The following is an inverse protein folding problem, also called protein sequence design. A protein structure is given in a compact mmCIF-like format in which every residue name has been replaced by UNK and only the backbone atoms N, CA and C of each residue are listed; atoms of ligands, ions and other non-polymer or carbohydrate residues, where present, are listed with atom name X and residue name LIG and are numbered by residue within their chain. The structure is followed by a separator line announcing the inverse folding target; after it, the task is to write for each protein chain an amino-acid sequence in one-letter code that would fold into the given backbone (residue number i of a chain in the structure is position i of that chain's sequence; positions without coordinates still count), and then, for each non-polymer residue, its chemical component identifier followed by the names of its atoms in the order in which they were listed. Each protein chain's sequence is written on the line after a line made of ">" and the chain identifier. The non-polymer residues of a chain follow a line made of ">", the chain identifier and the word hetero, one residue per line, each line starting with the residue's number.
data_IF_909957761009
#
_entry.id   IF_909957761009
#
_cell.length_a   1.000
_cell.length_b   1.000
_cell.length_c   1.000
_cell.angle_alpha   90.00
_cell.angle_beta   90.00
_cell.angle_gamma   90.00
#
_symmetry.space_group_name_H-M   'P 1'
#
loop_
_entity.id
_entity.type
_entity.pdbx_description
1 polymer ?
#
# COMPACT_ATOMS: atom_id res chain seq x y z
N UNK A 1 -49.08 -24.31 44.15
CA UNK A 1 -48.71 -22.51 43.87
C UNK A 1 -47.29 -22.70 43.77
N UNK A 2 -46.30 -23.30 44.95
CA UNK A 2 -44.50 -23.02 44.99
C UNK A 2 -44.13 -23.22 43.60
N UNK A 3 -44.15 -24.67 43.43
CA UNK A 3 -43.49 -25.19 42.17
C UNK A 3 -43.90 -24.60 41.15
N UNK A 4 -45.12 -23.89 40.87
CA UNK A 4 -45.12 -23.38 39.44
C UNK A 4 -44.54 -21.97 39.14
N UNK A 5 -44.26 -21.11 40.18
CA UNK A 5 -43.58 -19.93 40.32
C UNK A 5 -42.01 -20.91 40.33
N UNK A 6 -41.41 -21.90 40.79
CA UNK A 6 -40.21 -22.23 39.88
C UNK A 6 -39.51 -22.19 38.83
N UNK A 7 -40.66 -23.24 37.76
CA UNK A 7 -40.80 -23.13 36.20
C UNK A 7 -40.79 -22.42 35.83
N UNK A 8 -41.38 -20.89 36.43
CA UNK A 8 -41.49 -19.60 35.17
C UNK A 8 -40.03 -18.71 35.72
N UNK A 9 -39.37 -19.53 36.65
CA UNK A 9 -38.15 -18.76 37.01
C UNK A 9 -37.18 -19.39 35.93
N UNK A 10 -37.38 -20.35 35.57
CA UNK A 10 -36.00 -21.50 34.84
C UNK A 10 -36.27 -20.74 33.06
N UNK A 11 -37.19 -20.22 32.85
CA UNK A 11 -37.16 -19.69 31.50
C UNK A 11 -37.00 -18.85 30.84
N UNK A 12 -36.58 -17.91 32.28
CA UNK A 12 -35.62 -16.60 31.29
C UNK A 12 -33.88 -16.20 31.09
N UNK A 13 -33.58 -17.78 31.41
CA UNK A 13 -31.61 -17.86 31.48
C UNK A 13 -31.58 -18.24 30.33
N UNK A 14 -32.78 -18.90 29.19
CA UNK A 14 -32.11 -19.39 27.61
C UNK A 14 -32.16 -17.74 26.68
N UNK A 15 -31.09 -16.84 27.06
CA UNK A 15 -30.93 -15.97 26.15
C UNK A 15 -29.38 -16.13 25.63
N UNK A 16 -29.28 -16.81 23.90
CA UNK A 16 -28.32 -16.91 23.61
C UNK A 16 -28.13 -15.73 22.51
N UNK A 17 -26.91 -15.44 23.19
CA UNK A 17 -26.11 -13.94 22.78
C UNK A 17 -24.89 -14.78 21.34
N UNK A 18 -26.05 -14.05 20.28
CA UNK A 18 -24.96 -14.17 18.79
C UNK A 18 -24.38 -13.75 19.25
N UNK A 19 -23.25 -14.23 18.61
CA UNK A 19 -21.31 -13.49 18.39
C UNK A 19 -21.67 -12.37 17.31
N UNK A 20 -21.95 -11.47 18.26
CA UNK A 20 -21.03 -10.27 17.14
C UNK A 20 -20.17 -9.93 17.32
N UNK A 21 -19.06 -10.51 15.98
CA UNK A 21 -18.24 -10.59 16.00
C UNK A 21 -18.12 -9.11 15.25
N UNK A 22 -17.49 -8.39 16.34
CA UNK A 22 -17.05 -6.79 16.98
C UNK A 22 -15.90 -6.89 15.64
N UNK A 23 -15.96 -7.00 14.22
CA UNK A 23 -14.97 -6.72 13.17
C UNK A 23 -14.19 -5.21 13.91
N UNK A 24 -12.69 -5.82 15.01
CA UNK A 24 -12.27 -4.96 15.40
C UNK A 24 -11.69 -4.12 14.00
N UNK A 25 -11.89 -2.78 13.99
CA UNK A 25 -11.30 -1.87 12.70
C UNK A 25 -10.69 -1.76 13.78
N UNK A 26 -8.96 -2.26 13.54
CA UNK A 26 -7.70 -1.91 13.79
C UNK A 26 -7.42 -0.42 13.04
N UNK A 27 -8.16 0.40 13.22
CA UNK A 27 -7.91 1.68 12.39
C UNK A 27 -6.75 2.14 12.92
N UNK A 28 -5.41 1.71 12.92
CA UNK A 28 -4.07 2.34 13.55
C UNK A 28 -3.78 2.10 11.70
N UNK A 29 -4.66 2.51 10.41
CA UNK A 29 -4.30 2.98 9.38
C UNK A 29 -3.78 3.93 9.28
N UNK A 30 -2.32 4.64 9.44
CA UNK A 30 -1.86 5.45 9.00
C UNK A 30 -2.41 6.27 7.57
N UNK A 31 -3.45 7.13 7.84
CA UNK A 31 -4.17 7.30 6.55
C UNK A 31 -3.76 8.18 5.44
N UNK A 32 -2.44 8.90 5.40
CA UNK A 32 -2.06 9.60 4.69
C UNK A 32 -0.74 8.79 4.15
N UNK A 33 -1.82 8.11 2.56
CA UNK A 33 -0.71 7.78 1.44
C UNK A 33 -0.43 8.55 0.30
N UNK A 34 1.04 8.74 0.06
CA UNK A 34 1.41 9.74 -0.53
C UNK A 34 2.43 9.04 -1.83
N UNK A 35 1.37 9.01 -2.79
CA UNK A 35 2.10 8.10 -3.68
C UNK A 35 2.37 9.42 -4.89
N UNK A 36 3.51 9.01 -5.31
CA UNK A 36 4.34 9.57 -6.58
C UNK A 36 4.47 8.97 -8.08
N UNK A 37 4.54 9.29 -8.85
CA UNK A 37 4.53 8.71 -9.86
C UNK A 37 5.42 9.20 -11.25
N UNK A 38 5.99 8.97 -12.30
CA UNK A 38 6.68 9.22 -13.19
C UNK A 38 7.31 8.26 -14.34
N UNK A 39 7.37 8.76 -15.25
CA UNK A 39 8.09 8.68 -16.59
C UNK A 39 8.89 9.41 -17.36
N UNK A 40 9.53 8.80 -18.50
CA UNK A 40 10.47 9.75 -19.62
C UNK A 40 11.59 9.96 -19.13
N UNK A 41 12.08 9.15 -18.29
CA UNK A 41 13.82 9.44 -17.76
C UNK A 41 15.05 9.20 -18.56
N UNK A 42 15.38 10.20 -19.69
CA UNK A 42 16.24 9.98 -20.38
C UNK A 42 17.74 9.52 -19.23
N UNK A 43 18.26 8.49 -19.26
CA UNK A 43 19.37 8.81 -18.54
C UNK A 43 20.26 8.95 -19.06
N UNK A 44 20.23 9.80 -20.28
CA UNK A 44 22.05 11.27 -20.74
C UNK A 44 21.39 11.94 -19.84
N UNK A 45 20.46 12.57 -19.63
CA UNK A 45 20.12 13.80 -18.69
C UNK A 45 20.03 13.77 -17.30
N UNK A 46 20.86 14.63 -16.78
CA UNK A 46 20.73 14.79 -14.69
C UNK A 46 19.21 14.53 -14.60
N UNK A 47 18.33 13.90 -13.79
CA UNK A 47 17.12 14.11 -13.06
C UNK A 47 17.43 14.61 -11.68
N UNK A 48 16.86 16.03 -12.10
CA UNK A 48 16.51 16.51 -10.91
C UNK A 48 15.48 16.88 -10.03
N UNK A 49 14.59 15.76 -10.58
CA UNK A 49 13.09 15.36 -10.15
C UNK A 49 13.14 15.10 -9.06
N UNK A 50 14.14 13.86 -8.92
CA UNK A 50 13.99 13.17 -7.32
C UNK A 50 14.08 13.39 -5.84
N UNK A 51 15.06 15.14 -6.27
CA UNK A 51 14.94 15.62 -5.01
C UNK A 51 13.54 16.60 -4.35
N UNK A 52 12.86 16.81 -5.58
CA UNK A 52 11.38 17.49 -5.41
C UNK A 52 10.49 16.39 -5.02
N UNK A 53 10.64 15.35 -5.90
CA UNK A 53 9.89 13.95 -4.94
C UNK A 53 10.15 13.65 -3.93
N UNK A 54 11.34 13.76 -3.30
CA UNK A 54 11.06 13.06 -1.75
C UNK A 54 11.14 14.22 -1.19
N UNK A 55 10.85 15.10 -0.96
CA UNK A 55 10.15 16.44 -0.10
C UNK A 55 8.79 16.05 0.19
N UNK A 56 8.14 15.58 -0.89
CA UNK A 56 6.89 15.37 -0.78
C UNK A 56 6.41 14.19 0.21
N UNK A 57 7.44 13.28 0.70
CA UNK A 57 7.67 12.28 1.60
C UNK A 57 6.67 10.94 0.61
N UNK A 58 6.82 10.66 0.00
CA UNK A 58 5.90 9.73 -0.76
C UNK A 58 6.38 8.22 -0.51
N UNK A 59 4.87 7.29 -0.11
CA UNK A 59 5.43 6.01 0.75
C UNK A 59 5.41 5.19 -1.13
N UNK A 60 5.52 5.35 -1.58
CA UNK A 60 5.81 4.57 -2.94
C UNK A 60 6.08 5.82 -4.44
N UNK A 61 6.94 5.36 -5.17
CA UNK A 61 6.87 5.46 -6.51
C UNK A 61 6.69 4.58 -7.12
N UNK A 62 6.22 4.96 -8.27
CA UNK A 62 5.89 4.30 -9.64
C UNK A 62 6.11 5.16 -10.75
N UNK A 63 6.79 3.81 -11.75
CA UNK A 63 7.01 4.38 -12.78
C UNK A 63 6.06 3.88 -13.83
N UNK A 64 5.80 4.61 -14.79
CA UNK A 64 4.37 5.00 -15.78
C UNK A 64 4.86 4.42 -17.33
N UNK A 65 6.60 4.05 -17.20
CA UNK A 65 7.04 3.51 -18.10
C UNK A 65 8.37 4.33 -18.43
N UNK A 66 8.72 4.23 -19.52
CA UNK A 66 9.91 4.81 -20.05
C UNK A 66 11.16 5.00 -18.91
N UNK A 67 11.37 3.99 -18.29
CA UNK A 67 12.57 4.14 -16.92
C UNK A 67 14.23 4.63 -18.15
N UNK A 68 14.66 4.34 -18.84
CA UNK A 68 15.49 4.30 -19.94
C UNK A 68 14.94 4.13 -21.29
N UNK A 69 15.79 5.11 -22.18
CA UNK A 69 16.08 5.32 -23.47
C UNK A 69 17.09 4.33 -24.32
N UNK A 70 16.44 3.49 -25.08
CA UNK A 70 17.61 2.46 -25.03
C UNK A 70 17.38 1.23 -26.36
N UNK A 71 17.11 2.30 -27.53
CA UNK A 71 16.49 1.82 -29.13
C UNK A 71 17.85 1.29 -29.21
N UNK A 72 18.07 -0.42 -29.03
CA UNK A 72 18.90 -1.64 -29.16
C UNK A 72 18.95 -2.63 -29.12
N UNK A 73 19.46 -3.47 -29.94
CA UNK A 73 19.52 -5.19 -29.76
C UNK A 73 20.28 -5.71 -29.10
N UNK A 74 21.60 -4.86 -28.96
CA UNK A 74 22.61 -5.06 -28.06
C UNK A 74 22.48 -5.22 -26.60
N UNK A 75 22.83 -6.68 -25.82
CA UNK A 75 22.44 -6.45 -24.49
C UNK A 75 23.12 -5.87 -23.47
N UNK A 76 24.31 -5.42 -24.03
CA UNK A 76 25.52 -4.87 -23.58
C UNK A 76 25.50 -3.63 -23.56
N UNK A 77 24.67 -3.09 -24.05
CA UNK A 77 24.40 -1.63 -24.70
C UNK A 77 22.78 -1.47 -23.53
N UNK A 78 21.99 -1.84 -23.73
CA UNK A 78 21.18 -2.09 -22.71
C UNK A 78 21.31 -1.90 -20.67
N UNK A 79 22.28 -2.89 -21.14
CA UNK A 79 23.02 -2.49 -19.34
C UNK A 79 23.62 -2.02 -19.20
N UNK A 80 24.50 -1.06 -20.32
CA UNK A 80 25.44 0.29 -19.85
C UNK A 80 24.70 1.33 -19.51
N UNK A 81 23.14 1.43 -20.86
CA UNK A 81 21.96 2.49 -20.61
C UNK A 81 21.56 2.42 -18.76
N UNK A 82 21.67 1.25 -18.28
CA UNK A 82 20.93 0.85 -16.97
C UNK A 82 21.48 1.43 -16.03
N UNK A 83 22.68 1.26 -15.69
CA UNK A 83 24.07 1.40 -15.46
C UNK A 83 24.26 3.11 -14.82
N UNK A 84 24.12 3.67 -16.59
CA UNK A 84 23.69 5.08 -16.12
C UNK A 84 22.87 6.03 -15.43
N UNK A 85 21.50 5.11 -15.81
CA UNK A 85 20.39 5.46 -15.23
C UNK A 85 20.71 5.17 -13.94
N UNK A 86 21.30 4.36 -12.86
CA UNK A 86 21.28 3.47 -11.79
C UNK A 86 22.54 4.59 -10.76
N UNK A 87 23.01 5.42 -11.64
CA UNK A 87 24.17 6.49 -11.18
C UNK A 87 23.62 7.62 -10.65
N UNK A 88 22.20 8.32 -11.62
CA UNK A 88 21.83 9.44 -11.38
C UNK A 88 20.62 8.87 -10.61
N UNK A 89 20.17 8.24 -9.61
CA UNK A 89 19.23 7.48 -8.98
C UNK A 89 19.48 7.85 -7.19
#
# INVERSE_FOLDING_TARGET
>A
MRIILFLISISLFSCKQEKIYKIQEKSDFKSDVTLSFGSCNNQNIKNNLFKEILKNKPTAFVWGGDIIYSDTKNPQVLKENYELFKKDS
#
